data_IF_470364365536
#
_entry.id   IF_470364365536
#
_cell.length_a   1.000
_cell.length_b   1.000
_cell.length_c   1.000
_cell.angle_alpha   90.00
_cell.angle_beta   90.00
_cell.angle_gamma   90.00
#
_symmetry.space_group_name_H-M   'P 1'
#
loop_
_entity.id
_entity.type
_entity.pdbx_description
1 polymer ?
#
# COMPACT_ATOMS: atom_id res chain seq x y z
N UNK A 1 14.25 -33.46 19.88
CA UNK A 1 14.00 -33.57 17.91
C UNK A 1 15.75 -33.93 17.81
N UNK A 2 15.67 -34.33 18.66
CA UNK A 2 17.34 -34.95 18.90
C UNK A 2 17.14 -36.34 18.00
N UNK A 3 18.74 -35.69 16.79
CA UNK A 3 18.71 -37.21 15.88
C UNK A 3 17.69 -37.57 15.01
N UNK A 4 16.55 -36.52 14.35
CA UNK A 4 16.13 -36.15 13.82
C UNK A 4 16.03 -35.35 12.41
N UNK A 5 15.36 -35.64 11.52
CA UNK A 5 15.94 -35.00 9.99
C UNK A 5 14.66 -33.85 9.63
N UNK A 6 14.82 -32.80 9.44
CA UNK A 6 12.98 -31.98 9.25
C UNK A 6 11.86 -33.02 8.50
N UNK A 7 12.58 -34.08 8.06
CA UNK A 7 10.85 -34.92 7.22
C UNK A 7 10.75 -35.83 8.49
N UNK A 8 11.64 -35.72 9.43
CA UNK A 8 10.83 -36.67 10.85
C UNK A 8 9.96 -35.69 11.48
N UNK A 9 9.73 -34.66 11.82
CA UNK A 9 8.99 -33.60 12.28
C UNK A 9 8.18 -33.06 11.88
N UNK A 10 8.44 -32.30 10.38
CA UNK A 10 7.59 -31.47 9.61
C UNK A 10 6.99 -32.06 8.79
N UNK A 11 5.95 -31.51 8.14
CA UNK A 11 5.18 -31.82 6.76
C UNK A 11 6.13 -31.57 5.78
N UNK A 12 5.93 -32.38 4.71
CA UNK A 12 7.24 -32.72 3.21
C UNK A 12 7.69 -31.13 3.30
N UNK A 13 6.45 -30.30 2.41
CA UNK A 13 6.30 -29.23 1.90
C UNK A 13 7.30 -27.62 2.80
N UNK A 14 7.25 -28.26 3.90
CA UNK A 14 7.96 -27.41 5.21
C UNK A 14 9.41 -28.15 5.10
N UNK A 15 9.53 -28.87 5.68
CA UNK A 15 10.97 -29.99 5.53
C UNK A 15 11.84 -29.04 3.79
N UNK A 16 11.21 -29.45 2.94
CA UNK A 16 11.96 -29.09 2.28
C UNK A 16 12.71 -27.59 1.90
N UNK A 17 11.46 -26.49 2.46
CA UNK A 17 11.83 -25.53 2.77
C UNK A 17 13.07 -25.14 3.74
N UNK A 18 13.14 -25.66 4.80
CA UNK A 18 13.81 -25.87 6.03
C UNK A 18 15.40 -26.60 5.19
N UNK A 19 15.84 -27.56 4.41
CA UNK A 19 16.49 -27.90 4.17
C UNK A 19 16.81 -27.12 2.83
N UNK A 20 16.16 -26.52 2.55
CA UNK A 20 16.92 -25.33 1.62
C UNK A 20 17.21 -24.04 2.08
N UNK A 21 17.20 -23.81 3.33
CA UNK A 21 17.74 -22.94 3.58
C UNK A 21 19.35 -23.21 4.09
N UNK A 22 18.95 -24.44 4.53
CA UNK A 22 20.32 -24.73 5.37
C UNK A 22 21.06 -24.99 4.31
N UNK A 23 21.01 -25.63 3.02
CA UNK A 23 21.90 -25.80 1.78
C UNK A 23 22.32 -24.51 1.98
N UNK A 24 21.36 -23.22 1.55
CA UNK A 24 22.00 -22.17 1.05
C UNK A 24 22.88 -21.61 2.15
N UNK A 25 23.29 -21.42 3.58
CA UNK A 25 24.32 -21.12 4.73
C UNK A 25 25.02 -22.12 4.24
N UNK A 26 24.78 -23.41 3.71
CA UNK A 26 26.23 -24.61 3.56
C UNK A 26 26.93 -23.71 2.37
N UNK A 27 26.38 -23.77 1.56
CA UNK A 27 26.70 -22.91 -0.03
C UNK A 27 27.50 -21.62 0.28
N UNK A 28 26.69 -21.08 0.27
CA UNK A 28 27.16 -19.18 0.63
C UNK A 28 28.11 -19.11 1.92
N UNK A 29 28.21 -20.05 2.70
CA UNK A 29 28.83 -20.32 3.80
C UNK A 29 28.88 -18.67 4.51
N UNK A 30 27.54 -18.13 4.79
CA UNK A 30 27.59 -16.88 5.18
C UNK A 30 26.26 -16.87 6.46
N UNK A 31 25.55 -15.83 7.17
CA UNK A 31 25.01 -16.03 7.67
C UNK A 31 23.22 -15.60 6.75
N UNK A 32 22.38 -16.59 6.93
CA UNK A 32 21.10 -15.91 6.48
C UNK A 32 20.10 -15.38 7.13
N UNK A 33 19.16 -15.08 6.86
CA UNK A 33 17.66 -14.41 7.65
C UNK A 33 16.46 -14.42 6.70
N UNK A 34 15.71 -15.75 7.24
CA UNK A 34 14.33 -15.73 6.35
C UNK A 34 13.43 -15.87 7.26
N UNK A 35 12.22 -15.62 6.99
CA UNK A 35 11.08 -15.81 7.63
C UNK A 35 10.17 -16.91 7.41
N UNK A 36 9.73 -17.75 8.20
CA UNK A 36 9.00 -18.73 8.38
C UNK A 36 7.58 -19.18 9.15
N UNK A 37 6.59 -19.48 8.49
CA UNK A 37 5.41 -20.05 9.53
C UNK A 37 5.21 -21.53 10.09
N UNK A 38 5.15 -21.77 11.15
CA UNK A 38 4.80 -22.66 11.24
C UNK A 38 3.97 -22.85 11.99
N UNK A 39 3.12 -24.54 11.95
CA UNK A 39 2.14 -24.33 12.44
C UNK A 39 2.11 -25.12 13.68
N UNK A 40 1.19 -25.03 14.50
CA UNK A 40 1.00 -25.58 15.59
C UNK A 40 0.17 -26.90 15.65
N UNK A 41 0.09 -28.28 16.19
CA UNK A 41 -0.63 -28.85 16.73
C UNK A 41 -2.28 -28.70 17.18
N UNK A 42 -2.02 -27.14 17.53
CA UNK A 42 -3.80 -26.53 17.82
C UNK A 42 -4.59 -25.88 16.72
N UNK A 43 -3.58 -26.05 15.50
CA UNK A 43 -4.21 -25.88 14.65
C UNK A 43 -3.49 -23.99 13.69
N UNK A 44 -3.19 -23.09 15.86
CA UNK A 44 -2.47 -22.21 15.18
C UNK A 44 -1.36 -21.98 14.33
N UNK A 45 -0.82 -21.12 13.82
CA UNK A 45 0.20 -20.95 13.10
C UNK A 45 1.19 -19.60 13.56
N UNK A 46 2.54 -19.50 13.37
CA UNK A 46 3.18 -18.72 14.30
C UNK A 46 4.42 -18.63 13.43
N UNK A 47 5.11 -17.16 12.81
CA UNK A 47 5.65 -15.90 12.12
C UNK A 47 7.04 -16.12 12.61
N UNK A 48 8.16 -16.96 12.31
CA UNK A 48 9.64 -16.79 13.32
C UNK A 48 10.07 -16.49 11.81
N UNK A 49 10.96 -15.18 12.53
CA UNK A 49 12.29 -14.29 12.13
C UNK A 49 13.21 -15.30 12.53
N UNK A 50 14.13 -16.02 11.04
CA UNK A 50 14.91 -17.37 11.77
C UNK A 50 15.95 -16.61 11.67
N UNK A 51 16.89 -16.88 11.49
CA UNK A 51 18.73 -16.15 11.40
C UNK A 51 19.87 -17.84 11.31
N UNK A 52 20.19 -18.22 10.49
CA UNK A 52 21.60 -19.53 10.55
C UNK A 52 22.06 -18.85 10.12
N UNK A 53 23.18 -19.31 10.86
CA UNK A 53 24.88 -19.21 10.77
C UNK A 53 25.74 -20.64 10.75
N UNK A 54 26.85 -20.41 9.88
CA UNK A 54 27.46 -21.62 9.82
C UNK A 54 28.34 -21.54 10.96
N UNK A 55 28.80 -22.92 11.66
CA UNK A 55 29.95 -22.80 12.88
C UNK A 55 30.80 -24.08 12.34
N UNK A 56 32.24 -23.17 13.21
CA UNK A 56 33.29 -23.88 12.69
C UNK A 56 34.31 -24.56 14.05
N UNK A 57 34.92 -25.46 13.97
CA UNK A 57 35.71 -25.97 14.78
C UNK A 57 37.15 -24.70 15.15
N UNK A 58 38.02 -24.83 15.93
CA UNK A 58 39.40 -23.67 16.15
C UNK A 58 40.01 -23.90 14.61
N UNK A 59 40.34 -25.09 13.85
CA UNK A 59 40.69 -25.54 13.26
C UNK A 59 40.63 -25.45 11.77
N UNK A 60 38.83 -24.69 11.54
CA UNK A 60 38.24 -23.97 10.31
C UNK A 60 37.51 -24.79 9.51
N UNK A 61 37.29 -26.51 10.49
CA UNK A 61 36.29 -27.41 9.99
C UNK A 61 35.03 -26.87 10.18
N UNK A 62 34.18 -26.88 9.23
CA UNK A 62 32.52 -26.56 9.44
C UNK A 62 31.96 -27.92 10.26
N UNK A 63 31.33 -27.68 11.40
CA UNK A 63 30.77 -28.91 12.32
C UNK A 63 29.33 -28.66 12.03
N UNK A 64 28.78 -27.50 11.73
CA UNK A 64 27.60 -27.28 11.35
C UNK A 64 26.83 -26.22 11.47
N UNK A 65 25.51 -26.17 11.77
CA UNK A 65 24.59 -24.82 11.62
C UNK A 65 24.09 -24.39 13.22
N UNK A 66 23.90 -23.37 13.61
CA UNK A 66 22.92 -22.69 14.62
C UNK A 66 21.65 -22.04 14.21
N UNK A 67 20.97 -22.00 14.38
CA UNK A 67 19.61 -21.43 14.26
C UNK A 67 19.02 -20.91 15.03
N UNK A 68 18.40 -19.60 15.30
CA UNK A 68 17.55 -19.28 16.39
C UNK A 68 16.44 -18.48 15.64
N UNK A 69 15.34 -18.31 16.33
CA UNK A 69 14.09 -17.68 15.51
C UNK A 69 13.28 -16.95 16.45
N UNK A 70 13.23 -15.81 16.42
CA UNK A 70 12.59 -15.17 16.89
C UNK A 70 11.18 -14.68 16.55
N UNK A 71 9.63 -15.14 17.26
CA UNK A 71 8.79 -14.88 17.13
C UNK A 71 8.53 -13.22 16.38
N UNK A 72 7.75 -13.29 15.16
CA UNK A 72 7.75 -12.45 14.44
C UNK A 72 5.75 -12.42 14.41
N UNK A 73 5.20 -13.12 15.20
CA UNK A 73 3.71 -13.24 14.33
C UNK A 73 2.91 -12.24 14.68
N UNK A 74 2.81 -11.30 15.93
CA UNK A 74 2.17 -10.27 16.34
C UNK A 74 2.30 -8.87 15.40
N UNK A 75 3.57 -8.78 15.22
CA UNK A 75 4.05 -7.87 14.00
C UNK A 75 3.82 -7.99 12.43
N UNK A 76 3.33 -9.51 12.64
CA UNK A 76 3.39 -9.85 10.95
C UNK A 76 1.36 -9.15 11.17
N UNK A 77 1.01 -9.84 12.17
CA UNK A 77 -1.03 -9.36 12.22
C UNK A 77 -1.22 -7.88 12.13
N UNK A 78 -0.36 -7.26 12.65
CA UNK A 78 -0.58 -5.91 12.91
C UNK A 78 -0.58 -5.39 11.46
N UNK A 79 0.97 -5.69 10.94
CA UNK A 79 1.44 -5.14 9.71
C UNK A 79 0.46 -5.37 8.04
N UNK A 80 0.15 -6.39 8.42
CA UNK A 80 -1.42 -7.24 7.85
C UNK A 80 -2.54 -6.34 7.67
N UNK A 81 -2.94 -6.34 9.10
CA UNK A 81 -3.92 -5.30 9.52
C UNK A 81 -4.29 -4.12 9.12
N UNK A 82 -2.90 -2.83 9.36
CA UNK A 82 -2.75 -1.88 9.15
C UNK A 82 -2.86 -2.05 7.19
N UNK A 83 -1.94 -2.66 6.60
CA UNK A 83 -1.84 -3.17 5.59
C UNK A 83 -3.25 -3.07 4.66
N UNK A 84 -4.12 -3.77 5.28
CA UNK A 84 -5.53 -4.06 4.84
C UNK A 84 -6.39 -2.71 5.24
N UNK A 85 -6.43 -2.50 6.20
CA UNK A 85 -6.78 -0.88 6.12
C UNK A 85 -6.47 -0.06 5.67
N UNK A 86 -5.57 0.61 5.07
CA UNK A 86 -4.81 1.09 3.86
C UNK A 86 -5.53 0.92 2.73
N UNK A 87 -5.34 -0.37 2.44
CA UNK A 87 -6.30 -0.87 1.01
C UNK A 87 -7.47 -0.23 0.62
N UNK A 88 -8.36 -0.80 1.94
CA UNK A 88 -9.34 -0.32 2.04
C UNK A 88 -10.10 0.50 2.08
N UNK A 89 -8.94 1.85 2.98
CA UNK A 89 -9.50 3.61 2.82
C UNK A 89 -8.96 3.95 1.39
N UNK A 90 -8.20 3.26 0.21
CA UNK A 90 -7.90 3.29 -0.94
C UNK A 90 -8.82 3.51 -1.15
N UNK A 91 -9.64 1.90 -1.99
CA UNK A 91 -10.85 1.84 -2.59
C UNK A 91 -12.21 2.66 -2.46
N UNK A 92 -12.18 2.71 -0.64
CA UNK A 92 -13.13 3.68 -0.43
C UNK A 92 -13.11 4.99 -1.20
N UNK A 93 -12.08 5.81 -0.66
CA UNK A 93 -11.50 6.99 -1.19
C UNK A 93 -12.11 7.15 -3.19
N UNK A 94 -11.26 6.20 -3.70
CA UNK A 94 -11.83 5.91 -5.17
C UNK A 94 -13.12 5.53 -5.73
N UNK A 95 -14.05 4.64 -5.30
CA UNK A 95 -14.89 4.30 -5.55
C UNK A 95 -15.89 5.68 -4.91
N UNK A 96 -16.21 6.24 -3.87
CA UNK A 96 -16.96 7.06 -3.58
C UNK A 96 -16.36 8.16 -4.66
N UNK A 97 -15.44 8.68 -5.05
CA UNK A 97 -14.87 10.03 -5.63
C UNK A 97 -15.45 9.79 -7.07
N UNK A 98 -15.50 8.48 -7.86
CA UNK A 98 -16.22 8.31 -9.13
C UNK A 98 -18.09 8.34 -9.02
N UNK A 99 -18.47 7.77 -7.76
CA UNK A 99 -19.60 7.65 -7.50
C UNK A 99 -20.04 9.05 -7.50
N UNK A 100 -19.33 9.86 -7.08
CA UNK A 100 -20.02 11.51 -6.55
C UNK A 100 -19.53 12.31 -7.72
N UNK A 101 -18.58 12.41 -8.33
CA UNK A 101 -18.17 13.05 -9.52
C UNK A 101 -19.17 12.71 -10.59
N UNK A 102 -19.99 12.00 -11.02
CA UNK A 102 -21.00 11.70 -12.02
C UNK A 102 -22.24 12.18 -11.77
N UNK A 103 -22.53 12.61 -10.45
CA UNK A 103 -24.12 13.71 -9.95
C UNK A 103 -23.17 14.69 -9.92
N UNK A 104 -22.27 15.21 -9.69
CA UNK A 104 -22.14 16.40 -9.52
C UNK A 104 -22.02 16.90 -11.19
N UNK A 105 -20.98 16.63 -11.64
CA UNK A 105 -20.95 16.96 -13.27
C UNK A 105 -22.21 17.00 -13.79
N UNK A 106 -23.02 15.99 -13.80
CA UNK A 106 -24.64 16.44 -13.63
C UNK A 106 -25.43 17.97 -13.49
N UNK A 107 -25.03 18.43 -12.30
CA UNK A 107 -25.31 19.24 -11.76
C UNK A 107 -24.82 20.88 -12.14
N UNK A 108 -23.58 20.53 -12.10
CA UNK A 108 -23.01 21.68 -12.82
C UNK A 108 -23.27 22.17 -14.72
N UNK A 109 -23.35 20.93 -15.13
CA UNK A 109 -23.76 21.19 -16.28
C UNK A 109 -25.17 21.93 -16.40
N UNK A 110 -25.89 20.81 -15.87
CA UNK A 110 -27.56 21.66 -15.82
C UNK A 110 -27.55 22.94 -15.58
N UNK A 111 -26.64 23.42 -14.18
CA UNK A 111 -26.95 24.84 -13.50
C UNK A 111 -26.67 25.74 -14.62
N UNK A 112 -25.26 25.92 -15.43
CA UNK A 112 -24.44 26.20 -16.55
C UNK A 112 -25.38 26.50 -17.87
N UNK A 113 -26.32 25.23 -18.15
CA UNK A 113 -26.93 25.27 -19.20
C UNK A 113 -28.32 26.56 -18.76
N UNK A 114 -28.69 26.06 -17.56
CA UNK A 114 -30.26 26.76 -17.05
C UNK A 114 -29.23 28.39 -17.20
N UNK A 115 -28.75 28.53 -16.38
CA UNK A 115 -27.59 30.13 -16.12
C UNK A 115 -27.64 31.15 -17.81
N UNK A 116 -27.77 30.07 -18.86
CA UNK A 116 -27.65 30.90 -20.11
C UNK A 116 -29.12 30.89 -20.60
N UNK A 117 -30.32 30.52 -19.65
CA UNK A 117 -31.88 31.05 -20.22
C UNK A 117 -32.47 32.33 -19.46
N UNK A 118 -33.37 32.50 -20.24
CA UNK A 118 -34.13 33.75 -19.32
C UNK A 118 -34.47 33.24 -18.02
N UNK A 119 -34.12 34.31 -16.91
CA UNK A 119 -34.35 33.78 -15.70
C UNK A 119 -34.77 34.91 -14.84
N UNK A 120 -35.80 35.12 -13.68
CA UNK A 120 -36.12 35.98 -12.93
C UNK A 120 -34.73 36.13 -12.05
N UNK A 121 -34.40 37.44 -11.55
CA UNK A 121 -33.27 37.94 -10.77
C UNK A 121 -33.27 36.79 -9.80
N UNK A 122 -34.69 36.38 -9.45
CA UNK A 122 -34.15 34.98 -8.07
C UNK A 122 -33.83 33.72 -8.55
N UNK A 123 -34.15 33.06 -9.38
CA UNK A 123 -33.80 32.13 -10.05
C UNK A 123 -32.34 32.01 -10.04
N UNK A 124 -31.94 32.89 -10.95
CA UNK A 124 -30.35 33.33 -11.15
C UNK A 124 -30.03 33.17 -9.77
N UNK A 125 -29.91 34.07 -8.88
CA UNK A 125 -29.35 33.83 -7.52
C UNK A 125 -29.40 32.35 -7.23
N UNK A 126 -30.42 31.73 -7.15
CA UNK A 126 -29.99 30.39 -6.55
C UNK A 126 -29.82 29.50 -7.81
N UNK A 127 -29.74 29.51 -8.89
CA UNK A 127 -29.00 28.55 -9.86
C UNK A 127 -27.08 28.56 -9.81
N UNK A 128 -26.41 30.40 -9.59
CA UNK A 128 -25.84 30.78 -9.50
C UNK A 128 -24.89 29.86 -8.10
N UNK A 129 -25.56 29.81 -7.03
CA UNK A 129 -25.55 29.49 -5.58
C UNK A 129 -25.27 27.69 -5.76
N UNK A 130 -26.73 27.08 -6.49
CA UNK A 130 -26.08 25.79 -6.49
C UNK A 130 -24.78 25.75 -7.68
N UNK A 131 -24.43 26.20 -8.80
CA UNK A 131 -23.37 26.21 -8.97
C UNK A 131 -22.42 25.96 -8.50
N UNK A 132 -21.78 27.68 -8.02
CA UNK A 132 -20.82 27.55 -6.98
C UNK A 132 -20.46 26.46 -6.00
N UNK A 133 -21.70 25.73 -5.35
CA UNK A 133 -21.44 24.76 -4.37
C UNK A 133 -21.03 23.67 -4.95
N UNK A 134 -21.82 22.87 -6.03
CA UNK A 134 -21.25 22.07 -6.95
C UNK A 134 -19.70 21.97 -6.90
N UNK A 135 -19.38 23.37 -7.78
CA UNK A 135 -17.91 23.12 -8.05
C UNK A 135 -16.84 22.88 -7.14
N UNK A 136 -17.43 24.07 -6.16
CA UNK A 136 -16.85 23.30 -5.00
C UNK A 136 -16.55 22.37 -4.28
N UNK A 137 -18.06 21.61 -4.22
CA UNK A 137 -18.03 20.61 -3.62
C UNK A 137 -16.91 19.49 -4.46
N UNK A 138 -17.25 19.34 -5.68
CA UNK A 138 -16.10 18.71 -6.72
C UNK A 138 -14.75 18.99 -6.89
N UNK A 139 -14.13 20.30 -6.38
CA UNK A 139 -12.47 20.50 -5.81
C UNK A 139 -12.05 19.76 -4.48
N UNK A 140 -13.71 20.02 -3.55
CA UNK A 140 -12.72 19.47 -2.06
C UNK A 140 -12.73 18.31 -2.65
N UNK A 141 -13.69 17.25 -3.46
CA UNK A 141 -13.37 15.62 -3.13
C UNK A 141 -12.19 14.94 -4.07
N UNK A 142 -11.48 16.34 -5.21
CA UNK A 142 -10.36 15.89 -5.88
C UNK A 142 -8.94 16.35 -4.86
N UNK A 143 -9.10 17.36 -4.45
CA UNK A 143 -8.09 17.72 -3.19
C UNK A 143 -7.81 16.23 -2.28
N UNK A 144 -8.91 15.55 -1.60
CA UNK A 144 -8.79 14.31 -0.84
C UNK A 144 -8.35 13.07 -1.94
N UNK A 145 -8.74 13.30 -2.83
CA UNK A 145 -8.02 12.04 -3.99
C UNK A 145 -6.41 12.12 -4.14
N UNK A 146 -6.12 13.53 -4.45
CA UNK A 146 -4.94 14.36 -4.08
C UNK A 146 -3.53 14.01 -2.96
N UNK A 147 -4.19 14.45 -1.84
CA UNK A 147 -3.83 14.05 -0.81
C UNK A 147 -3.63 12.19 -0.57
N UNK A 148 -4.83 11.68 -0.95
CA UNK A 148 -4.69 9.84 -0.65
C UNK A 148 -3.33 9.51 -1.59
N UNK A 149 -3.16 10.20 -2.50
CA UNK A 149 -1.67 9.71 -3.72
C UNK A 149 -0.37 10.36 -3.52
N UNK A 150 -0.61 11.85 -2.29
CA UNK A 150 0.66 11.92 -1.76
C UNK A 150 1.12 10.94 -0.73
N UNK A 151 -0.13 10.68 0.08
CA UNK A 151 0.39 10.03 1.59
C UNK A 151 1.01 8.92 0.39
N UNK A 152 0.62 8.06 -0.20
CA UNK A 152 1.36 6.34 -0.92
C UNK A 152 2.38 6.66 -1.81
N UNK A 153 2.89 8.01 -1.88
CA UNK A 153 4.22 8.75 -2.96
C UNK A 153 3.62 7.89 -4.40
N UNK A 154 2.45 7.87 -4.79
CA UNK A 154 2.08 7.49 -6.01
C UNK A 154 2.38 8.96 -6.88
N UNK A 155 2.90 10.04 -6.52
CA UNK A 155 3.26 11.24 -7.26
C UNK A 155 3.73 11.08 -8.06
N UNK A 156 3.12 10.85 -9.73
CA UNK A 156 4.19 10.62 -10.88
C UNK A 156 4.32 11.90 -11.08
N UNK A 157 5.83 12.68 -10.89
CA UNK A 157 5.88 14.30 -11.84
C UNK A 157 6.39 13.55 -12.97
N UNK A 158 5.28 14.70 -13.99
CA UNK A 158 5.88 14.53 -15.39
C UNK A 158 6.79 15.59 -15.57
N UNK A 159 8.25 15.02 -15.65
CA UNK A 159 8.90 15.98 -15.58
C UNK A 159 9.18 16.60 -16.93
N UNK A 160 8.08 17.32 -17.63
CA UNK A 160 8.61 18.30 -19.17
C UNK A 160 8.77 19.64 -18.65
N UNK A 161 9.70 20.08 -19.73
CA UNK A 161 9.63 21.23 -20.02
C UNK A 161 9.20 22.38 -19.73
N UNK A 162 8.54 23.76 -19.00
CA UNK A 162 8.00 24.03 -18.20
C UNK A 162 8.39 25.70 -19.14
N UNK A 163 7.63 26.38 -20.13
CA UNK A 163 7.53 27.75 -20.49
C UNK A 163 7.43 28.47 -19.43
N UNK A 164 8.01 28.98 -18.49
CA UNK A 164 7.76 29.78 -17.17
C UNK A 164 7.53 31.08 -17.94
N UNK A 165 7.61 31.60 -19.02
CA UNK A 165 6.74 32.86 -19.52
C UNK A 165 5.32 32.99 -19.41
N UNK A 166 5.10 31.48 -20.27
CA UNK A 166 3.62 31.06 -20.56
C UNK A 166 3.36 31.02 -19.08
N UNK A 167 3.37 30.17 -18.02
CA UNK A 167 3.18 29.90 -16.74
C UNK A 167 3.04 31.04 -15.59
N UNK A 168 3.87 32.52 -15.97
CA UNK A 168 3.06 33.26 -15.27
C UNK A 168 2.27 33.95 -16.02
N UNK A 169 2.61 34.42 -17.44
CA UNK A 169 0.80 34.91 -17.63
C UNK A 169 -0.20 34.09 -17.61
N UNK A 170 -0.54 33.15 -17.55
CA UNK A 170 -1.71 32.19 -16.99
C UNK A 170 -1.70 32.12 -15.10
N UNK A 171 -0.27 32.44 -14.61
CA UNK A 171 -1.15 32.75 -13.31
C UNK A 171 -1.21 34.10 -12.98
N UNK A 172 -1.61 35.11 -14.06
CA UNK A 172 -1.52 36.54 -13.89
C UNK A 172 -3.05 36.69 -14.14
N UNK A 173 -3.04 35.95 -15.00
CA UNK A 173 -5.21 35.58 -15.57
C UNK A 173 -6.12 34.71 -14.34
N UNK A 174 -5.73 34.36 -13.59
CA UNK A 174 -6.07 33.90 -12.63
C UNK A 174 -6.20 34.77 -11.15
N UNK A 175 -5.44 35.69 -11.05
CA UNK A 175 -5.76 37.01 -10.01
C UNK A 175 -6.63 38.39 -10.47
#
# INVERSE_FOLDING_TARGET
>A
IIGRTPYGVYEPQMAEQIISHDREVFEQNRPITYELWFPYPDGRRACFEMRQVPFFAAHGERLGLVGFGRDITEHKRYQDELEKASQDKTTFISTISHELRTPLNGIVGLSRILLDTELTSEQEKYLKTIHVSAVTLGNIFNDIIDMDKMERRKVQLDNQPVDFTSFLADLENLS
#
